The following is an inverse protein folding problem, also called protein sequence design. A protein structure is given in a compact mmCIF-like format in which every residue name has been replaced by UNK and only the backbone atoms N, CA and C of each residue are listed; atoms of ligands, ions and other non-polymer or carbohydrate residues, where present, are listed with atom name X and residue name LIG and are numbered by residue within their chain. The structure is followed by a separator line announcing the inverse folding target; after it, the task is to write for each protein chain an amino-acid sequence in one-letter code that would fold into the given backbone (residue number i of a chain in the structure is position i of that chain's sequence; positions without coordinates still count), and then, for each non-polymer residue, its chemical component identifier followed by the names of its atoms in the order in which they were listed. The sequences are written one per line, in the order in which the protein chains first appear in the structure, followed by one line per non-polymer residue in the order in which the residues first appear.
data_IF_803488316312
#
_entry.id   IF_803488316312
#
_cell.length_a   1.000
_cell.length_b   1.000
_cell.length_c   1.000
_cell.angle_alpha   90.00
_cell.angle_beta   90.00
_cell.angle_gamma   90.00
#
_symmetry.space_group_name_H-M   'P 1'
#
loop_
_entity.id
_entity.type
_entity.pdbx_description
1 polymer ?
#
# COMPACT_ATOMS: atom_id res chain seq x y z
N UNK A 1 9.44 -28.30 -14.57
CA UNK A 1 9.75 -26.98 -13.72
C UNK A 1 9.47 -27.67 -12.03
N UNK A 2 10.96 -27.01 -11.23
CA UNK A 2 11.16 -27.93 -10.31
C UNK A 2 9.91 -27.25 -9.12
N UNK A 3 8.83 -27.91 -9.24
CA UNK A 3 8.27 -27.36 -8.13
C UNK A 3 8.86 -27.12 -6.69
N UNK A 4 9.69 -28.63 -6.41
CA UNK A 4 10.54 -28.32 -5.33
C UNK A 4 11.31 -27.45 -4.79
N UNK A 5 12.13 -26.77 -5.89
CA UNK A 5 12.88 -25.77 -5.61
C UNK A 5 11.97 -24.01 -4.92
N UNK A 6 10.79 -24.34 -5.62
CA UNK A 6 10.07 -22.85 -5.57
C UNK A 6 9.71 -23.10 -4.36
N UNK A 7 9.02 -24.43 -3.59
CA UNK A 7 8.92 -24.18 -2.33
C UNK A 7 10.02 -23.49 -1.34
N UNK A 8 11.25 -24.64 -1.78
CA UNK A 8 12.33 -24.01 -0.95
C UNK A 8 12.60 -22.58 -0.91
N UNK A 9 12.07 -21.90 -1.54
CA UNK A 9 12.54 -20.43 -1.79
C UNK A 9 11.26 -19.59 -1.03
N UNK A 10 10.32 -20.50 -1.17
CA UNK A 10 9.04 -19.57 -0.55
C UNK A 10 9.51 -19.97 1.16
N UNK A 11 9.73 -20.92 1.43
CA UNK A 11 10.02 -21.40 2.85
C UNK A 11 11.33 -20.45 3.15
N UNK A 12 12.15 -19.87 2.82
CA UNK A 12 13.50 -19.25 2.73
C UNK A 12 12.67 -17.87 3.22
N UNK A 13 12.57 -17.44 1.93
CA UNK A 13 11.65 -15.99 1.84
C UNK A 13 10.35 -15.82 3.54
N UNK A 14 9.88 -16.97 3.57
CA UNK A 14 9.07 -16.93 5.00
C UNK A 14 9.56 -16.77 6.28
N UNK A 15 10.78 -17.62 6.66
CA UNK A 15 11.86 -17.67 7.60
C UNK A 15 12.39 -16.33 7.33
N UNK A 16 13.05 -15.12 6.26
CA UNK A 16 13.88 -14.32 6.31
C UNK A 16 12.42 -13.55 6.60
N UNK A 17 10.65 -13.05 6.68
CA UNK A 17 10.23 -13.02 7.16
C UNK A 17 9.65 -12.48 8.51
N UNK A 18 9.70 -13.89 9.19
CA UNK A 18 9.72 -14.16 10.59
C UNK A 18 11.16 -13.24 11.74
N UNK A 19 12.06 -13.87 10.69
CA UNK A 19 12.84 -13.20 11.57
C UNK A 19 13.17 -11.92 11.81
N UNK A 20 12.79 -11.00 10.48
CA UNK A 20 12.87 -9.52 10.55
C UNK A 20 11.44 -8.98 10.98
N UNK A 21 10.32 -9.76 11.55
CA UNK A 21 9.53 -9.05 12.53
C UNK A 21 9.50 -9.66 14.04
N UNK A 22 11.02 -10.62 13.93
CA UNK A 22 11.20 -10.90 15.79
C UNK A 22 12.09 -10.24 15.68
N UNK A 23 13.06 -9.45 14.94
CA UNK A 23 13.84 -8.26 14.86
C UNK A 23 13.58 -7.13 15.58
N UNK A 24 12.27 -6.72 14.44
CA UNK A 24 11.44 -5.38 14.70
C UNK A 24 11.31 -5.12 16.69
N UNK A 25 10.49 -6.67 16.50
CA UNK A 25 9.83 -6.80 17.96
C UNK A 25 11.16 -6.17 19.14
N UNK A 26 12.19 -6.46 19.05
CA UNK A 26 13.30 -6.75 19.98
C UNK A 26 14.60 -5.99 20.09
N UNK A 27 14.75 -5.30 18.56
CA UNK A 27 15.73 -4.48 18.46
C UNK A 27 15.40 -2.98 19.09
N UNK A 28 16.41 -2.65 19.96
CA UNK A 28 16.12 -1.22 20.88
C UNK A 28 15.16 -0.98 21.90
N UNK A 29 15.06 -1.82 21.95
CA UNK A 29 13.86 -2.47 23.50
C UNK A 29 15.23 -2.76 24.84
N UNK A 30 14.80 -1.71 25.50
CA UNK A 30 15.27 -1.84 27.20
C UNK A 30 14.85 -2.78 27.64
N UNK A 31 15.05 -4.23 27.31
CA UNK A 31 14.85 -5.27 28.62
C UNK A 31 14.91 -4.81 30.20
N UNK A 32 15.86 -4.17 30.48
CA UNK A 32 16.22 -3.69 31.79
C UNK A 32 15.57 -2.69 32.67
N UNK A 33 14.33 -2.53 31.84
CA UNK A 33 13.31 -1.60 32.50
C UNK A 33 12.05 -1.82 32.13
N UNK A 34 11.07 -2.76 33.06
CA UNK A 34 9.85 -3.13 32.21
C UNK A 34 8.71 -2.30 31.72
N UNK A 35 8.79 -1.18 32.56
CA UNK A 35 7.67 0.17 32.10
C UNK A 35 8.21 0.67 30.36
N UNK A 36 9.43 0.76 30.45
CA UNK A 36 10.07 0.78 28.59
C UNK A 36 10.18 -0.51 27.89
N UNK A 37 9.84 -1.21 28.36
CA UNK A 37 9.61 -2.72 27.62
C UNK A 37 8.27 -2.37 27.24
N UNK A 38 7.64 -2.58 28.41
CA UNK A 38 5.71 -2.53 27.94
C UNK A 38 5.29 -1.61 27.42
N UNK A 39 5.74 -0.23 27.33
CA UNK A 39 5.42 0.88 26.63
C UNK A 39 6.00 0.76 25.22
N UNK A 40 7.46 -0.03 24.73
CA UNK A 40 8.00 -0.25 23.46
C UNK A 40 6.97 -1.41 22.92
N UNK A 41 6.24 -2.82 23.44
CA UNK A 41 5.40 -3.73 23.27
C UNK A 41 3.91 -2.60 22.81
N UNK A 42 3.56 -1.91 23.61
CA UNK A 42 2.05 -1.73 23.03
C UNK A 42 2.13 -0.74 21.87
N UNK A 43 3.56 0.23 21.34
CA UNK A 43 3.39 0.71 19.91
C UNK A 43 3.68 0.05 18.99
N UNK A 44 4.67 -0.96 19.26
CA UNK A 44 5.37 -1.72 18.53
C UNK A 44 4.03 -2.86 17.75
N UNK A 45 3.72 -3.51 18.82
CA UNK A 45 2.69 -4.75 17.79
C UNK A 45 1.63 -4.01 17.26
N UNK A 46 0.54 -3.00 17.35
CA UNK A 46 -0.20 -2.60 16.45
C UNK A 46 0.34 -2.49 15.33
N UNK A 47 1.78 -1.81 14.92
CA UNK A 47 2.29 -1.09 13.88
C UNK A 47 3.07 -2.42 13.31
N UNK A 48 3.14 -3.45 13.66
CA UNK A 48 3.60 -4.78 12.92
C UNK A 48 2.21 -6.15 12.46
N UNK A 49 0.94 -5.56 13.36
CA UNK A 49 0.02 -6.18 12.79
C UNK A 49 -0.44 -5.37 11.88
N UNK A 50 -0.82 -3.92 11.30
CA UNK A 50 -0.66 -2.85 10.07
C UNK A 50 0.12 -3.22 9.11
N UNK A 51 1.50 -3.68 9.54
CA UNK A 51 2.17 -3.77 8.02
C UNK A 51 2.17 -4.97 7.32
N UNK A 52 1.73 -6.59 8.43
CA UNK A 52 1.25 -7.54 7.90
C UNK A 52 0.05 -7.46 7.02
N UNK A 53 -1.17 -6.60 7.47
CA UNK A 53 -2.79 -6.76 6.95
C UNK A 53 -2.05 -6.11 5.53
N UNK A 54 -1.45 -4.71 5.56
CA UNK A 54 -0.77 -3.75 4.48
C UNK A 54 -0.21 -4.25 3.15
N UNK A 55 0.49 -5.26 3.91
CA UNK A 55 1.82 -5.82 2.91
C UNK A 55 0.81 -7.14 2.16
N UNK A 56 -0.01 -7.96 2.66
CA UNK A 56 -0.88 -9.03 2.42
C UNK A 56 -2.04 -8.16 1.53
N UNK A 57 -2.46 -7.05 1.51
CA UNK A 57 -3.56 -6.42 1.06
C UNK A 57 -2.92 -5.54 -0.03
N UNK A 58 -1.93 -5.19 -0.16
CA UNK A 58 -0.94 -4.86 -1.44
C UNK A 58 -0.19 -6.00 -2.22
N UNK A 59 -0.20 -6.84 -1.62
CA UNK A 59 0.12 -8.12 -2.53
C UNK A 59 -0.88 -8.65 -3.05
N UNK A 60 -1.79 -8.94 -2.67
CA UNK A 60 -3.26 -9.41 -3.07
C UNK A 60 -3.69 -8.39 -4.27
N UNK A 61 -3.78 -7.16 -3.85
CA UNK A 61 -4.50 -6.41 -4.94
C UNK A 61 -3.56 -6.62 -6.49
N UNK A 62 -2.14 -6.24 -6.21
CA UNK A 62 -1.40 -6.55 -7.37
C UNK A 62 -1.31 -7.77 -8.19
N UNK A 63 -1.61 -9.05 -7.22
CA UNK A 63 -1.75 -10.30 -7.86
C UNK A 63 -3.65 -9.91 -8.85
N UNK A 64 -4.34 -9.65 -8.31
CA UNK A 64 -5.77 -9.17 -8.96
C UNK A 64 -5.23 -8.42 -10.18
N UNK A 65 -4.70 -7.55 -9.61
CA UNK A 65 -4.23 -6.02 -11.08
C UNK A 65 -3.62 -7.13 -12.30
N UNK A 66 -2.51 -7.91 -11.77
CA UNK A 66 -1.87 -8.21 -13.13
C UNK A 66 -2.41 -9.38 -13.82
N UNK A 67 -3.08 -10.08 -13.22
CA UNK A 67 -4.47 -11.25 -13.68
C UNK A 67 -5.00 -10.07 -14.87
N UNK A 68 -5.70 -9.04 -14.34
CA UNK A 68 -6.97 -8.46 -15.55
C UNK A 68 -6.03 -8.06 -16.47
N UNK A 69 -4.91 -7.16 -15.99
CA UNK A 69 -4.08 -6.78 -17.45
C UNK A 69 -3.78 -7.63 -18.20
N UNK A 70 -3.51 -8.52 -17.57
CA UNK A 70 -2.59 -9.92 -18.24
C UNK A 70 -0.99 -9.90 -18.44
N UNK A 71 -0.44 -8.91 -17.81
CA UNK A 71 0.99 -8.37 -17.22
C UNK A 71 1.60 -8.29 -15.95
N UNK A 72 2.07 -9.24 -15.51
CA UNK A 72 2.76 -9.65 -14.73
C UNK A 72 3.81 -8.34 -14.11
N UNK A 73 4.90 -7.57 -14.81
CA UNK A 73 5.11 -6.78 -14.11
C UNK A 73 4.59 -5.22 -14.03
N UNK A 74 3.42 -4.79 -13.96
CA UNK A 74 2.48 -3.60 -13.87
C UNK A 74 1.57 -4.26 -12.67
N UNK A 75 2.37 -3.03 -11.46
CA UNK A 75 1.42 -3.17 -9.94
C UNK A 75 0.41 -2.27 -10.34
N UNK A 76 -0.66 -1.66 -9.15
CA UNK A 76 -0.97 -0.28 -9.24
C UNK A 76 -0.15 0.40 -8.60
N UNK A 77 0.99 0.58 -8.09
CA UNK A 77 1.91 1.70 -7.60
C UNK A 77 2.53 2.50 -8.45
N UNK A 78 3.16 1.57 -9.80
CA UNK A 78 3.79 1.52 -10.66
C UNK A 78 2.96 2.79 -11.93
N UNK A 79 1.33 2.59 -12.18
CA UNK A 79 0.36 3.86 -12.40
C UNK A 79 -0.05 4.71 -11.95
N UNK A 80 1.52 5.32 -10.76
CA UNK A 80 1.26 6.83 -10.01
C UNK A 80 -0.18 6.89 -9.33
N UNK A 81 -1.06 5.36 -8.64
CA UNK A 81 -1.81 5.61 -7.74
C UNK A 81 -1.27 6.05 -6.23
N UNK A 82 -0.27 6.38 -6.19
CA UNK A 82 0.13 6.98 -4.32
C UNK A 82 0.45 8.46 -5.07
N UNK A 83 0.76 8.96 -6.36
CA UNK A 83 0.89 10.39 -6.47
C UNK A 83 -0.66 10.94 -6.58
N UNK A 84 -1.51 10.18 -7.05
CA UNK A 84 -3.14 10.17 -7.29
C UNK A 84 -3.89 10.40 -5.76
N UNK A 85 -3.38 9.33 -5.10
CA UNK A 85 -3.86 9.58 -3.72
C UNK A 85 -3.46 11.21 -2.64
N UNK A 86 -2.26 11.08 -3.29
CA UNK A 86 -1.58 12.41 -2.82
C UNK A 86 -2.06 13.93 -3.37
N UNK A 87 -2.30 13.88 -4.19
CA UNK A 87 -3.27 14.62 -5.13
C UNK A 87 -4.32 15.29 -4.30
N UNK A 88 -5.45 13.87 -4.28
CA UNK A 88 -6.29 14.07 -3.88
C UNK A 88 -6.41 14.56 -2.44
N UNK A 89 -5.54 13.60 -1.58
CA UNK A 89 -5.69 14.18 -0.08
C UNK A 89 -5.60 15.43 -0.20
N UNK A 90 -4.46 16.00 -0.87
CA UNK A 90 -3.93 17.42 -0.82
C UNK A 90 -5.30 18.52 -1.08
N UNK A 91 -5.67 18.24 -2.41
CA UNK A 91 -7.39 19.12 -2.84
C UNK A 91 -8.51 18.95 -1.92
N UNK A 92 -8.67 17.84 -1.39
CA UNK A 92 -9.44 17.66 0.10
C UNK A 92 -9.22 18.08 0.82
N UNK A 93 -8.18 18.56 1.73
CA UNK A 93 -7.79 19.96 2.60
C UNK A 93 -7.63 21.11 2.16
N UNK A 94 -7.33 21.18 1.03
CA UNK A 94 -7.46 22.79 0.44
C UNK A 94 -8.63 23.40 0.47
N UNK A 95 -9.66 22.12 0.14
CA UNK A 95 -11.27 22.83 -0.81
C UNK A 95 -11.58 22.93 0.88
N UNK A 96 -11.82 21.57 1.69
CA UNK A 96 -12.32 21.56 2.55
C UNK A 96 -12.23 22.69 4.21
N UNK A 97 -10.99 22.66 3.79
CA UNK A 97 -9.77 23.84 4.76
C UNK A 97 -9.43 22.89 5.80
N UNK A 98 -8.78 22.73 6.49
CA UNK A 98 -7.84 21.98 7.28
C UNK A 98 -8.07 21.97 8.68
N UNK A 99 -8.85 23.22 9.01
CA UNK A 99 -9.86 22.75 9.84
C UNK A 99 -11.57 22.61 10.25
N UNK A 100 -11.59 21.75 9.43
CA UNK A 100 -13.26 20.86 8.86
C UNK A 100 -13.34 19.90 10.01
N UNK A 101 -14.34 19.84 10.26
CA UNK A 101 -14.61 18.45 11.29
C UNK A 101 -14.32 17.08 10.35
N UNK A 102 -14.75 17.26 9.10
CA UNK A 102 -13.92 16.17 8.36
C UNK A 102 -12.55 15.56 7.89
N UNK A 103 -11.84 16.68 8.06
CA UNK A 103 -10.38 16.53 7.73
C UNK A 103 -9.81 16.13 9.52
N UNK A 104 -10.35 16.99 10.19
CA UNK A 104 -9.70 16.65 11.58
C UNK A 104 -9.86 15.62 11.99
N UNK A 105 -10.79 14.59 11.94
CA UNK A 105 -11.48 13.63 12.16
C UNK A 105 -10.55 12.34 11.18
N UNK A 106 -9.33 12.01 11.77
CA UNK A 106 -8.62 10.99 10.86
C UNK A 106 -9.22 9.58 10.17
N UNK A 107 -10.25 9.30 10.64
CA UNK A 107 -10.95 7.95 9.89
C UNK A 107 -12.01 8.98 9.02
N UNK A 108 -12.71 10.01 9.42
CA UNK A 108 -13.91 10.68 8.29
C UNK A 108 -13.03 10.70 7.12
N UNK A 109 -11.61 11.58 7.31
CA UNK A 109 -10.51 12.07 5.91
C UNK A 109 -10.24 10.94 5.27
N UNK A 110 -9.86 9.89 6.04
CA UNK A 110 -9.57 8.52 5.30
C UNK A 110 -10.54 7.97 4.17
N UNK A 111 -12.11 7.93 5.06
CA UNK A 111 -12.94 7.11 4.65
C UNK A 111 -13.21 8.26 2.86
N UNK A 112 -13.05 9.34 3.29
CA UNK A 112 -13.66 10.34 2.61
C UNK A 112 -12.92 10.16 1.05
N UNK A 113 -11.01 10.44 1.39
CA UNK A 113 -10.00 10.08 0.10
C UNK A 113 -10.10 8.69 0.14
N UNK A 114 -10.49 7.84 0.46
CA UNK A 114 -10.82 6.10 0.19
C UNK A 114 -11.76 6.56 -1.12
N UNK A 115 -12.83 6.78 -0.93
CA UNK A 115 -14.59 7.12 -1.72
C UNK A 115 -14.01 7.70 -3.02
N UNK A 116 -13.52 9.36 -2.69
CA UNK A 116 -12.99 10.09 -3.90
C UNK A 116 -11.92 9.53 -5.25
N UNK A 117 -11.00 8.86 -4.20
CA UNK A 117 -9.60 7.80 -4.99
C UNK A 117 -10.56 6.73 -6.00
N UNK A 118 -11.59 6.12 -5.24
CA UNK A 118 -12.04 5.05 -5.96
C UNK A 118 -12.68 5.50 -7.03
N UNK A 119 -13.71 6.61 -7.05
CA UNK A 119 -14.29 7.40 -7.94
C UNK A 119 -13.54 7.85 -9.06
N UNK A 120 -12.49 8.66 -9.02
CA UNK A 120 -11.64 9.41 -9.44
C UNK A 120 -10.43 8.40 -10.50
N UNK A 121 -9.65 7.85 -9.75
CA UNK A 121 -9.12 6.81 -10.10
C UNK A 121 -9.87 5.52 -11.51
N UNK A 122 -10.72 4.82 -11.12
CA UNK A 122 -11.77 4.18 -12.25
C UNK A 122 -11.99 4.91 -13.10
N UNK A 123 -12.44 6.28 -12.98
CA UNK A 123 -12.44 7.30 -14.03
C UNK A 123 -11.75 7.59 -14.80
N UNK A 124 -10.19 7.75 -14.16
CA UNK A 124 -8.86 8.06 -15.14
C UNK A 124 -8.50 7.06 -15.72
N UNK A 125 -8.45 5.74 -15.37
CA UNK A 125 -7.89 4.63 -15.23
C UNK A 125 -8.81 3.89 -16.65
N UNK A 126 -10.33 3.92 -16.56
CA UNK A 126 -11.07 3.78 -17.54
C UNK A 126 -11.15 4.47 -18.77
N UNK A 127 -10.78 5.92 -18.92
CA UNK A 127 -10.48 6.57 -19.80
C UNK A 127 -9.14 6.49 -20.33
N UNK A 128 -8.29 6.14 -19.68
CA UNK A 128 -6.84 5.76 -20.17
C UNK A 128 -6.77 4.16 -21.05
N UNK A 129 -7.25 3.42 -20.37
CA UNK A 129 -7.26 2.67 -21.08
C UNK A 129 -7.72 2.07 -22.10
N UNK A 130 -9.10 2.75 -22.37
CA UNK A 130 -9.65 3.19 -23.54
C UNK A 130 -9.43 3.94 -24.78
N UNK A 131 -8.49 5.01 -24.26
CA UNK A 131 -7.83 6.00 -25.12
C UNK A 131 -6.53 5.53 -25.81
N UNK A 132 -5.94 4.43 -25.00
CA UNK A 132 -4.80 3.47 -25.43
C UNK A 132 -4.93 2.44 -26.14
N UNK A 133 -5.85 1.94 -26.80
CA UNK A 133 -6.57 0.88 -27.14
C UNK A 133 -6.08 -0.23 -26.06
N UNK A 134 -5.89 -0.24 -24.89
CA UNK A 134 -5.65 -1.17 -23.24
C UNK A 134 -4.36 -1.28 -24.01
N UNK A 135 -3.41 -0.76 -24.46
CA UNK A 135 -2.15 -0.52 -24.72
C UNK A 135 -1.46 -0.46 -22.71
N UNK A 136 -1.11 -1.35 -22.15
CA UNK A 136 -0.53 -1.23 -20.71
C UNK A 136 0.61 -0.39 -21.24
N UNK A 137 1.66 -0.86 -21.81
CA UNK A 137 2.75 0.09 -21.58
C UNK A 137 2.74 1.90 -21.65
N UNK A 138 1.48 2.53 -22.69
CA UNK A 138 1.31 3.52 -22.65
C UNK A 138 0.80 3.96 -21.40
N UNK A 139 0.16 3.66 -20.38
CA UNK A 139 -1.02 3.73 -19.51
C UNK A 139 0.49 3.70 -18.21
N UNK A 140 1.31 3.01 -18.28
CA UNK A 140 2.30 2.54 -17.37
C UNK A 140 3.11 3.94 -17.76
N UNK A 141 3.58 4.32 -18.78
CA UNK A 141 4.26 5.41 -19.10
C UNK A 141 3.98 6.80 -18.56
N UNK A 142 2.20 6.81 -19.00
CA UNK A 142 2.06 8.14 -18.52
C UNK A 142 1.88 8.24 -16.77
N UNK A 143 1.85 7.29 -16.52
CA UNK A 143 1.77 6.84 -14.86
C UNK A 143 3.41 7.33 -14.22
N UNK A 144 4.67 6.90 -14.69
CA UNK A 144 5.59 7.01 -14.65
C UNK A 144 5.41 8.62 -14.17
N UNK A 145 5.55 9.25 -15.64
CA UNK A 145 5.24 10.65 -15.90
C UNK A 145 4.57 11.26 -14.82
N UNK A 146 3.37 10.46 -14.08
CA UNK A 146 2.98 11.49 -13.14
C UNK A 146 3.23 11.35 -11.78
N UNK A 147 4.09 10.05 -11.45
CA UNK A 147 4.89 10.64 -10.15
C UNK A 147 6.16 10.97 -9.82
#
# INVERSE_FOLDING_TARGET
MNRKRNIYKLIILAVIVLLAMAAYMTIGVKFHNERLMRFAFKIRYPKLIAMVITAFTIGGASIVFQSVINNTIVTPCLLGMNSLYTLIHTAVVFFLGSGSMLVINANMSFALDLVIMGFVATFIYSYLFKATNHNVLYVLLIGTVLT
#
